data_IF_860670820080
#
_entry.id   IF_860670820080
#
_cell.length_a   1.000
_cell.length_b   1.000
_cell.length_c   1.000
_cell.angle_alpha   90.00
_cell.angle_beta   90.00
_cell.angle_gamma   90.00
#
_symmetry.space_group_name_H-M   'P 1'
#
loop_
_entity.id
_entity.type
_entity.pdbx_description
1 polymer ?
#
# COMPACT_ATOMS: atom_id res chain seq x y z
N UNK A 1 16.73 -5.22 -7.24
CA UNK A 1 15.98 -5.68 -8.20
C UNK A 1 14.78 -4.58 -7.91
N UNK A 2 13.97 -3.87 -8.89
CA UNK A 2 13.10 -3.13 -8.71
C UNK A 2 12.08 -3.87 -8.41
N UNK A 3 11.02 -3.62 -7.35
CA UNK A 3 10.24 -3.57 -6.97
C UNK A 3 8.53 -2.95 -7.21
N UNK A 4 7.38 -3.70 -7.72
CA UNK A 4 6.43 -3.07 -7.30
C UNK A 4 5.58 -4.06 -6.53
N UNK A 5 5.01 -3.59 -5.77
CA UNK A 5 4.54 -3.42 -4.35
C UNK A 5 3.01 -3.03 -4.24
N UNK A 6 1.67 -3.99 -4.00
CA UNK A 6 0.47 -3.44 -3.81
C UNK A 6 0.17 -3.64 -2.59
N UNK A 7 -0.38 -2.48 -1.96
CA UNK A 7 -1.38 -3.04 -1.21
C UNK A 7 -2.84 -2.78 -1.44
N UNK A 8 -3.47 -3.77 -0.67
CA UNK A 8 -4.45 -3.96 -1.13
C UNK A 8 -5.23 -4.99 0.17
N UNK A 9 -6.49 -4.51 0.47
CA UNK A 9 -7.76 -5.69 1.15
C UNK A 9 -9.67 -4.92 0.25
N UNK A 10 -10.42 -5.61 0.67
CA UNK A 10 -11.87 -5.59 -0.18
C UNK A 10 -12.44 -4.95 1.24
N UNK A 11 -12.02 -5.25 2.71
CA UNK A 11 -12.15 -4.10 3.85
C UNK A 11 -12.20 -3.27 4.02
N UNK A 12 -12.98 -1.96 3.77
CA UNK A 12 -12.48 -0.47 3.91
C UNK A 12 -12.13 -0.53 5.25
N UNK A 13 -11.23 0.50 5.44
CA UNK A 13 -10.52 0.93 7.51
C UNK A 13 -9.39 0.09 7.66
N UNK A 14 -8.92 -1.06 6.74
CA UNK A 14 -8.02 -2.01 6.85
C UNK A 14 -6.59 -1.23 6.76
N UNK A 15 -6.32 0.00 6.86
CA UNK A 15 -5.16 0.28 7.29
C UNK A 15 -4.18 0.74 5.42
N UNK A 16 -4.54 0.40 4.56
CA UNK A 16 -4.33 0.10 3.20
C UNK A 16 -3.47 1.77 2.95
N UNK A 17 -3.97 2.80 2.93
CA UNK A 17 -3.61 3.90 2.54
C UNK A 17 -2.50 4.47 3.81
N UNK A 18 -2.71 4.13 4.94
CA UNK A 18 -1.77 4.40 5.90
C UNK A 18 -0.53 3.57 5.67
N UNK A 19 -0.49 2.32 5.56
CA UNK A 19 0.37 1.31 5.19
C UNK A 19 1.37 1.93 3.66
N UNK A 20 0.37 2.33 2.76
CA UNK A 20 1.09 2.63 1.24
C UNK A 20 2.14 3.69 1.53
N UNK A 21 1.56 4.70 2.28
CA UNK A 21 2.31 5.91 2.37
C UNK A 21 3.34 5.91 3.37
N UNK A 22 3.22 4.91 4.20
CA UNK A 22 4.93 5.02 5.60
C UNK A 22 5.14 4.26 4.96
N UNK A 23 5.09 2.53 4.06
CA UNK A 23 5.89 1.98 3.73
C UNK A 23 6.73 2.49 2.65
N UNK A 24 6.19 3.66 1.50
CA UNK A 24 7.05 4.35 0.44
C UNK A 24 7.85 5.22 1.26
N UNK A 25 7.65 6.01 2.43
CA UNK A 25 8.51 6.84 3.07
C UNK A 25 9.68 5.97 3.91
N UNK A 26 9.08 5.07 4.60
CA UNK A 26 10.06 4.62 5.00
C UNK A 26 11.40 4.15 4.35
N UNK A 27 11.00 3.29 3.06
CA UNK A 27 11.82 2.98 1.71
C UNK A 27 12.63 3.95 1.30
N UNK A 28 12.32 5.22 1.34
CA UNK A 28 13.39 5.87 0.94
C UNK A 28 14.17 6.19 2.23
N UNK A 29 14.07 6.41 3.98
CA UNK A 29 14.84 6.70 4.63
C UNK A 29 15.98 5.24 4.33
N UNK A 30 15.77 4.38 3.76
CA UNK A 30 16.46 3.26 3.13
C UNK A 30 17.08 3.24 1.83
N UNK A 31 17.38 4.71 1.91
CA UNK A 31 17.85 4.89 0.29
C UNK A 31 17.67 5.14 -1.08
N UNK A 32 16.12 4.22 -0.92
CA UNK A 32 15.75 3.89 -2.09
C UNK A 32 14.84 4.86 -2.95
N UNK A 33 15.07 4.83 -4.19
CA UNK A 33 14.20 5.83 -5.09
C UNK A 33 12.24 5.04 -5.03
N UNK A 34 11.24 5.82 -4.67
CA UNK A 34 10.17 5.30 -4.24
C UNK A 34 8.84 6.08 -5.27
N UNK A 35 8.28 5.46 -5.86
CA UNK A 35 7.24 6.28 -6.90
C UNK A 35 5.68 5.81 -5.74
N UNK A 36 5.48 6.43 -5.04
CA UNK A 36 3.84 5.92 -4.52
C UNK A 36 2.68 6.19 -6.11
N UNK A 37 1.96 5.50 -6.25
CA UNK A 37 1.07 5.35 -7.08
C UNK A 37 -0.50 5.24 -6.71
N UNK A 38 -1.30 6.30 -6.50
CA UNK A 38 -2.95 6.67 -5.94
C UNK A 38 -4.50 5.72 -6.48
N UNK A 39 -3.94 4.83 -6.66
CA UNK A 39 -5.36 3.97 -6.89
C UNK A 39 -6.56 3.95 -6.36
N UNK A 40 -6.77 4.87 -5.32
CA UNK A 40 -7.92 4.86 -4.66
C UNK A 40 -8.73 5.79 -5.45
N UNK A 41 -10.09 6.49 -5.78
CA UNK A 41 -10.72 7.37 -6.05
C UNK A 41 -10.58 7.87 -4.75
N UNK A 42 -10.63 7.68 -3.32
CA UNK A 42 -10.36 8.97 -2.08
C UNK A 42 -9.59 9.85 -1.67
N UNK A 43 -8.61 9.14 -2.97
CA UNK A 43 -7.29 10.35 -3.32
C UNK A 43 -6.57 10.61 -1.60
N UNK A 44 -6.60 9.10 -0.48
CA UNK A 44 -6.33 9.60 0.77
C UNK A 44 -4.61 9.39 0.42
N UNK A 45 -4.16 8.76 0.03
CA UNK A 45 -2.62 8.70 -0.31
C UNK A 45 -1.79 9.91 -0.74
N UNK A 46 -2.60 10.65 -1.50
CA UNK A 46 -2.12 12.01 -2.10
C UNK A 46 -2.19 12.72 -1.32
N UNK A 47 -3.59 12.95 -0.71
CA UNK A 47 -3.86 14.12 0.41
C UNK A 47 -2.87 13.71 1.54
N UNK A 48 -2.48 12.72 2.09
CA UNK A 48 -1.60 12.79 3.28
C UNK A 48 -0.37 12.84 2.83
N UNK A 49 -0.07 12.82 1.74
CA UNK A 49 1.55 13.33 1.33
C UNK A 49 1.53 15.09 1.23
N UNK A 50 0.44 15.88 0.80
CA UNK A 50 0.64 17.08 -0.18
C UNK A 50 -1.09 17.55 0.54
N UNK A 51 -1.32 18.88 0.44
CA UNK A 51 -2.54 19.71 0.23
C UNK A 51 -2.36 20.16 -1.39
N UNK A 52 -1.12 19.97 -2.32
CA UNK A 52 -0.96 20.40 -3.50
C UNK A 52 -2.44 19.98 -4.43
N UNK A 53 -2.57 20.65 -5.20
CA UNK A 53 -3.79 19.87 -6.32
C UNK A 53 -2.73 19.97 -7.87
N UNK A 54 -3.00 18.68 -8.26
CA UNK A 54 -2.20 18.27 -9.51
C UNK A 54 -3.09 18.46 -10.57
N UNK A 55 -3.50 18.81 -11.82
CA UNK A 55 -3.62 19.05 -13.56
C UNK A 55 -3.39 17.38 -14.14
N UNK A 56 -2.25 17.11 -13.83
CA UNK A 56 -2.46 15.52 -14.16
C UNK A 56 -2.38 14.44 -12.71
N UNK A 57 -3.03 13.22 -13.38
CA UNK A 57 -3.10 12.31 -12.69
C UNK A 57 -3.33 11.04 -13.39
N UNK A 58 -3.51 9.99 -11.82
CA UNK A 58 -3.78 8.36 -13.20
C UNK A 58 -5.16 8.64 -13.92
N UNK A 59 -5.64 9.85 -14.27
CA UNK A 59 -6.92 9.61 -15.29
C UNK A 59 -6.07 9.99 -16.22
N UNK A 60 -5.14 11.03 -16.39
CA UNK A 60 -4.06 11.22 -17.95
C UNK A 60 -3.51 9.83 -17.98
N UNK A 61 -2.83 9.30 -17.23
CA UNK A 61 -2.02 7.93 -17.47
C UNK A 61 -3.69 7.26 -17.97
N UNK A 62 -4.31 6.87 -17.17
CA UNK A 62 -5.27 5.66 -18.20
C UNK A 62 -5.89 6.21 -19.41
N UNK A 63 -5.77 7.73 -19.33
CA UNK A 63 -6.29 7.80 -21.03
C UNK A 63 -4.88 8.69 -22.27
N UNK A 64 -3.70 7.03 -21.78
CA UNK A 64 -2.86 6.82 -22.56
C UNK A 64 -2.07 8.62 -22.47
N UNK A 65 -1.88 9.48 -21.38
CA UNK A 65 -0.69 10.13 -21.40
C UNK A 65 0.18 9.34 -20.92
N UNK A 66 1.49 10.20 -21.60
CA UNK A 66 2.86 9.33 -20.64
C UNK A 66 2.58 9.27 -19.25
N UNK A 67 2.99 8.24 -18.82
CA UNK A 67 2.49 8.51 -16.93
C UNK A 67 3.88 9.19 -16.59
N UNK A 68 4.96 9.49 -16.84
CA UNK A 68 6.54 10.20 -16.44
C UNK A 68 5.82 11.67 -16.75
N UNK A 69 4.86 12.14 -17.57
CA UNK A 69 4.19 13.60 -16.98
C UNK A 69 3.23 13.73 -16.40
N UNK A 70 2.65 12.77 -15.91
CA UNK A 70 1.65 12.74 -14.68
C UNK A 70 2.53 12.26 -13.02
N UNK A 71 3.14 12.27 -13.45
CA UNK A 71 4.83 12.17 -12.07
C UNK A 71 4.96 13.28 -11.55
N UNK A 72 4.77 13.31 -9.80
CA UNK A 72 5.14 15.04 -9.93
C UNK A 72 6.24 14.36 -8.29
N UNK A 73 7.54 15.44 -8.18
CA UNK A 73 8.05 15.06 -6.92
C UNK A 73 7.69 15.67 -5.58
N UNK A 74 7.77 14.98 -4.59
CA UNK A 74 7.18 15.48 -3.55
C UNK A 74 7.85 16.14 -2.33
N UNK A 75 7.38 16.77 -1.03
CA UNK A 75 8.54 17.20 -0.54
C UNK A 75 9.70 16.27 0.37
N UNK A 76 9.45 15.45 0.09
CA UNK A 76 9.90 14.27 1.12
C UNK A 76 11.22 13.62 -0.24
N UNK A 77 12.66 13.56 0.46
CA UNK A 77 13.22 13.05 -0.68
C UNK A 77 13.41 11.63 -1.57
N UNK A 78 13.10 11.54 -2.23
CA UNK A 78 13.38 10.20 -3.41
C UNK A 78 12.09 9.53 -3.13
N UNK A 79 10.93 10.04 -2.44
CA UNK A 79 9.45 9.68 -3.04
C UNK A 79 8.89 11.11 -4.08
N UNK A 80 8.50 9.94 -4.84
CA UNK A 80 7.75 10.22 -6.31
C UNK A 80 6.09 10.21 -6.04
N UNK A 81 5.35 11.08 -6.42
CA UNK A 81 3.92 10.50 -6.61
C UNK A 81 3.04 10.61 -7.89
N UNK A 82 2.26 9.63 -8.12
CA UNK A 82 1.10 10.01 -9.05
C UNK A 82 0.11 9.91 -8.78
N UNK A 83 -0.28 11.46 -8.82
CA UNK A 83 -1.62 11.84 -7.45
C UNK A 83 -2.86 10.94 -8.18
N UNK A 84 -3.71 10.35 -7.40
CA UNK A 84 -5.01 10.04 -7.28
C UNK A 84 -6.01 10.91 -7.89
N UNK A 85 -7.43 10.28 -8.30
CA UNK A 85 -8.28 11.37 -8.70
C UNK A 85 -9.83 10.55 -8.32
N UNK A 86 -10.70 11.52 -7.95
CA UNK A 86 -12.18 11.24 -7.32
C UNK A 86 -13.07 10.41 -8.76
N UNK A 87 -12.55 10.83 -10.20
CA UNK A 87 -13.24 10.64 -11.52
C UNK A 87 -12.44 8.88 -11.56
N UNK A 88 -12.15 8.51 -10.55
CA UNK A 88 -11.26 7.32 -10.99
C UNK A 88 -12.43 6.15 -11.28
N UNK A 89 -13.32 6.41 -9.91
CA UNK A 89 -14.72 5.54 -9.59
C UNK A 89 -15.84 5.44 -11.17
N UNK A 90 -15.35 6.74 -12.01
CA UNK A 90 -16.50 6.52 -12.95
C UNK A 90 -15.67 6.32 -14.05
N UNK A 91 -14.29 6.22 -14.69
CA UNK A 91 -13.22 6.25 -16.18
C UNK A 91 -12.94 4.51 -15.95
N UNK A 92 -13.72 4.66 -17.30
CA UNK A 92 -12.91 3.22 -17.94
C UNK A 92 -12.17 2.81 -17.92
N UNK A 93 -11.40 1.59 -17.73
CA UNK A 93 -10.07 0.71 -17.89
C UNK A 93 -9.75 0.37 -19.00
N UNK A 94 -9.45 0.62 -19.75
CA UNK A 94 -8.90 -0.34 -20.98
C UNK A 94 -8.02 -1.34 -20.42
N UNK A 95 -7.70 -2.37 -21.24
CA UNK A 95 -7.01 -3.72 -20.80
C UNK A 95 -5.25 -3.49 -21.34
N UNK A 96 -4.63 -4.13 -20.06
CA UNK A 96 -3.52 -3.94 -19.64
C UNK A 96 -2.94 -2.55 -20.14
N UNK A 97 -3.67 -1.37 -19.70
CA UNK A 97 -3.17 0.13 -19.44
C UNK A 97 -2.11 -0.01 -18.60
N UNK A 98 -2.36 -0.32 -17.02
CA UNK A 98 -0.96 -0.16 -16.06
C UNK A 98 0.23 -1.05 -16.58
N UNK A 99 0.02 -2.48 -17.02
CA UNK A 99 1.41 -3.04 -17.84
C UNK A 99 1.95 -2.46 -18.95
N UNK A 100 1.34 -1.45 -19.78
CA UNK A 100 1.68 -0.56 -20.41
C UNK A 100 2.41 0.31 -20.12
N UNK A 101 1.62 1.19 -18.67
CA UNK A 101 2.17 2.59 -18.30
C UNK A 101 3.11 2.43 -17.29
N UNK A 102 2.82 1.33 -16.52
CA UNK A 102 4.00 0.98 -14.89
C UNK A 102 4.68 0.63 -15.68
N UNK A 103 5.28 -0.67 -16.42
CA UNK A 103 6.08 -1.65 -16.45
C UNK A 103 7.44 -0.92 -17.21
N UNK A 104 7.04 0.03 -18.28
CA UNK A 104 8.58 0.97 -18.64
C UNK A 104 9.10 1.81 -17.56
N UNK A 105 8.35 2.23 -16.37
CA UNK A 105 9.10 3.32 -15.85
C UNK A 105 9.52 2.53 -14.53
N UNK A 106 9.57 1.09 -14.39
CA UNK A 106 10.09 0.24 -13.09
C UNK A 106 11.35 0.32 -13.07
N UNK A 107 12.03 0.62 -14.01
CA UNK A 107 13.64 1.11 -13.82
C UNK A 107 13.76 2.57 -13.43
N UNK A 108 12.95 3.00 -13.38
CA UNK A 108 13.41 4.59 -12.88
C UNK A 108 13.48 4.73 -11.41
N UNK A 109 12.87 3.48 -10.86
CA UNK A 109 12.83 3.26 -9.72
C UNK A 109 13.22 2.46 -8.69
N UNK A 110 13.70 2.07 -7.54
CA UNK A 110 14.14 1.15 -6.54
C UNK A 110 12.95 0.36 -6.37
N UNK A 111 11.54 0.93 -6.00
CA UNK A 111 10.32 0.65 -5.83
C UNK A 111 9.10 1.18 -6.21
N UNK A 112 7.88 0.61 -6.53
CA UNK A 112 6.63 1.37 -6.89
C UNK A 112 5.84 0.77 -6.25
N UNK A 113 5.12 1.53 -4.92
CA UNK A 113 4.21 1.08 -4.26
C UNK A 113 2.77 2.03 -4.54
N UNK A 114 1.87 0.94 -4.50
CA UNK A 114 0.58 0.82 -5.56
C UNK A 114 -0.14 1.02 -4.31
N UNK A 115 -1.19 2.07 -3.93
CA UNK A 115 -2.32 1.91 -2.64
C UNK A 115 -3.81 1.91 -3.88
N UNK A 116 -4.57 0.95 -3.50
CA UNK A 116 -5.68 0.63 -3.88
C UNK A 116 -6.82 0.45 -3.01
N UNK A 117 -8.29 0.96 -4.51
CA UNK A 117 -9.11 0.58 -3.71
C UNK A 117 -9.71 -0.05 -3.01
N UNK A 118 -10.91 -0.47 -1.66
CA UNK A 118 -10.81 -1.72 -1.59
C UNK A 118 -12.19 -2.37 -2.38
N UNK A 119 -12.70 -1.46 -3.76
CA UNK A 119 -13.37 -2.44 -5.01
C UNK A 119 -12.52 -3.44 -5.42
N UNK A 120 -12.41 -4.85 -5.68
CA UNK A 120 -11.49 -5.80 -6.47
C UNK A 120 -12.50 -5.29 -8.03
N UNK A 121 -11.75 -4.80 -8.71
CA UNK A 121 -12.07 -4.26 -10.14
C UNK A 121 -11.47 -4.48 -11.26
N UNK A 122 -11.26 -4.40 -12.19
CA UNK A 122 -10.11 -4.27 -13.29
C UNK A 122 -9.07 -4.42 -13.07
N UNK A 123 -8.50 -2.57 -12.77
CA UNK A 123 -7.70 -1.87 -12.03
C UNK A 123 -7.15 -2.81 -11.27
N UNK A 124 -7.65 -3.38 -10.21
CA UNK A 124 -6.75 -3.73 -9.11
C UNK A 124 -6.36 -4.91 -9.89
N UNK A 125 -6.70 -5.84 -10.41
CA UNK A 125 -6.22 -7.06 -11.51
C UNK A 125 -5.24 -6.74 -11.81
N UNK A 126 -5.03 -5.76 -12.94
CA UNK A 126 -3.76 -5.55 -13.32
C UNK A 126 -3.10 -5.24 -12.83
N UNK A 127 -2.99 -4.59 -11.11
CA UNK A 127 -1.98 -4.12 -10.27
C UNK A 127 -1.70 -5.60 -9.74
N UNK A 128 -2.26 -6.43 -9.68
CA UNK A 128 -1.93 -8.03 -8.95
C UNK A 128 -1.21 -8.64 -9.71
N UNK A 129 -1.18 -8.87 -11.04
CA UNK A 129 -0.60 -9.06 -12.17
C UNK A 129 1.25 -8.65 -12.40
N UNK A 130 1.10 -7.52 -12.23
CA UNK A 130 2.22 -6.87 -12.24
C UNK A 130 3.02 -6.64 -11.14
N UNK A 131 2.56 -7.08 -9.84
CA UNK A 131 2.97 -7.00 -8.33
C UNK A 131 4.45 -8.11 -8.11
N UNK A 132 4.99 -7.69 -7.52
CA UNK A 132 6.08 -8.23 -7.03
C UNK A 132 5.78 -9.19 -5.72
N UNK A 133 5.09 -8.18 -5.00
CA UNK A 133 4.74 -8.01 -3.57
C UNK A 133 2.88 -7.78 -3.36
N UNK A 134 2.34 -8.21 -2.61
CA UNK A 134 1.13 -7.91 -2.60
C UNK A 134 1.01 -8.06 -1.18
N UNK A 135 0.66 -7.09 -0.48
CA UNK A 135 0.50 -7.15 1.27
C UNK A 135 -0.81 -6.06 1.03
N UNK A 136 -1.66 -7.50 2.12
CA UNK A 136 -2.69 -7.47 2.68
C UNK A 136 -2.98 -7.14 3.61
N UNK A 137 -3.28 -5.56 4.41
CA UNK A 137 -3.43 -4.99 5.45
C UNK A 137 -4.77 -5.53 6.27
N UNK A 138 -4.74 -5.94 7.32
CA UNK A 138 -5.95 -6.52 7.95
C UNK A 138 -6.38 -5.81 9.63
N UNK A 139 -7.26 -5.89 9.66
CA UNK A 139 -7.40 -6.07 11.60
C UNK A 139 -7.68 -7.41 11.50
N UNK A 140 -7.36 -7.35 13.26
CA UNK A 140 -7.70 -8.81 14.20
C UNK A 140 -8.67 -8.42 14.73
N UNK A 141 -9.63 -9.41 14.14
CA UNK A 141 -11.50 -9.47 14.37
C UNK A 141 -11.65 -10.63 13.66
N UNK A 142 -12.84 -11.53 14.38
CA UNK A 142 -13.20 -12.40 13.61
C UNK A 142 -13.42 -12.76 12.44
N UNK A 143 -14.20 -12.07 11.85
CA UNK A 143 -15.05 -11.14 10.34
C UNK A 143 -13.90 -11.37 9.72
N UNK A 144 -12.56 -10.31 9.88
CA UNK A 144 -11.61 -10.16 9.33
C UNK A 144 -10.85 -11.24 8.60
N UNK A 145 -10.65 -11.99 9.86
CA UNK A 145 -9.62 -13.50 9.49
C UNK A 145 -10.56 -14.13 8.55
N UNK A 146 -11.75 -14.83 8.53
CA UNK A 146 -12.34 -14.89 7.34
C UNK A 146 -11.90 -14.58 6.01
N UNK A 147 -12.51 -13.39 5.83
CA UNK A 147 -12.50 -12.39 4.95
C UNK A 147 -10.95 -12.53 4.44
N UNK A 148 -9.56 -12.29 5.05
CA UNK A 148 -7.97 -13.09 4.90
C UNK A 148 -8.12 -14.18 4.03
N UNK A 149 -8.64 -15.21 4.36
CA UNK A 149 -8.37 -16.79 4.21
C UNK A 149 -9.10 -16.50 3.05
N UNK A 150 -10.55 -15.70 2.60
CA UNK A 150 -11.06 -15.95 1.53
C UNK A 150 -10.42 -15.03 0.46
N UNK A 151 -9.72 -13.53 0.79
CA UNK A 151 -8.93 -13.19 -0.23
C UNK A 151 -7.93 -13.98 -0.71
N UNK A 152 -7.19 -14.36 0.27
CA UNK A 152 -5.67 -15.45 -0.31
C UNK A 152 -6.43 -16.65 -1.08
N UNK A 153 -7.41 -17.18 -1.15
CA UNK A 153 -7.65 -17.99 -1.79
C UNK A 153 -7.93 -17.51 -3.54
N UNK A 154 -9.24 -16.62 -3.23
CA UNK A 154 -9.17 -15.79 -4.80
C UNK A 154 -7.81 -15.42 -5.19
N UNK A 155 -6.94 -14.64 -4.44
CA UNK A 155 -5.44 -14.45 -5.24
C UNK A 155 -5.37 -15.72 -6.31
N UNK A 156 -5.14 -16.64 -4.71
CA UNK A 156 -4.40 -17.93 -5.82
C UNK A 156 -5.17 -18.92 -7.02
N UNK A 157 -6.46 -18.72 -7.38
CA UNK A 157 -7.26 -19.02 -7.93
C UNK A 157 -7.63 -18.30 -9.14
N UNK A 158 -7.09 -16.85 -9.11
CA UNK A 158 -7.04 -15.93 -10.59
C UNK A 158 -5.61 -16.17 -10.95
N UNK A 159 -4.31 -16.00 -9.90
CA UNK A 159 -3.39 -15.48 -10.37
C UNK A 159 -2.07 -16.65 -9.83
N UNK A 160 -2.62 -17.72 -9.67
CA UNK A 160 -2.15 -19.17 -9.30
C UNK A 160 -0.98 -18.97 -8.06
N UNK A 161 0.09 -19.72 -7.80
CA UNK A 161 1.03 -19.59 -6.88
C UNK A 161 2.10 -18.67 -6.78
N UNK A 162 2.24 -18.18 -7.93
CA UNK A 162 3.29 -17.62 -8.33
C UNK A 162 2.37 -16.08 -7.59
N UNK A 163 1.53 -15.73 -7.03
CA UNK A 163 1.67 -14.33 -6.55
C UNK A 163 2.13 -14.54 -4.95
N UNK A 164 2.76 -13.54 -4.50
CA UNK A 164 3.71 -13.09 -3.61
C UNK A 164 2.84 -12.20 -2.85
N UNK A 165 2.17 -12.65 -2.38
CA UNK A 165 0.82 -12.46 -1.24
C UNK A 165 1.70 -12.16 0.36
N UNK A 166 1.78 -11.21 1.16
CA UNK A 166 1.52 -11.20 2.57
C UNK A 166 0.46 -10.86 3.39
N UNK A 167 0.15 -10.86 4.53
CA UNK A 167 -0.99 -10.45 5.28
C UNK A 167 -0.25 -9.75 6.33
N UNK A 168 -0.40 -8.50 6.72
CA UNK A 168 -0.10 -7.45 8.24
C UNK A 168 -1.12 -7.20 8.63
N UNK A 169 -0.79 -7.47 9.92
CA UNK A 169 -2.23 -7.19 11.51
C UNK A 169 -1.84 -5.91 11.39
N UNK A 170 -2.79 -5.06 11.65
CA UNK A 170 -2.81 -3.72 11.58
C UNK A 170 -3.78 -3.09 12.73
N UNK A 171 -3.34 -1.74 13.57
CA UNK A 171 -4.69 -1.58 14.26
C UNK A 171 -4.19 -2.88 15.88
N UNK A 172 -3.27 -2.79 15.94
CA UNK A 172 -3.07 -4.42 16.50
C UNK A 172 -3.25 -3.60 18.09
N UNK A 173 -4.21 -3.79 19.13
CA UNK A 173 -4.23 -3.53 20.40
C UNK A 173 -3.58 -4.30 21.72
N UNK A 174 -3.47 -3.54 22.82
CA UNK A 174 -2.73 -4.46 23.39
C UNK A 174 -3.03 -5.24 24.65
N UNK A 175 -4.48 -5.53 24.10
CA UNK A 175 -4.86 -7.29 24.63
C UNK A 175 -4.64 -8.20 24.43
N UNK A 176 -4.76 -8.90 25.80
CA UNK A 176 -4.39 -10.59 25.02
C UNK A 176 -5.16 -11.27 24.14
N UNK A 177 -6.60 -10.62 23.90
CA UNK A 177 -7.41 -11.35 22.83
C UNK A 177 -6.57 -10.90 21.74
N UNK A 178 -5.71 -9.75 20.58
CA UNK A 178 -5.56 -9.41 20.25
C UNK A 178 -4.01 -10.14 19.83
N UNK A 179 -3.53 -10.19 20.76
CA UNK A 179 -2.03 -11.13 20.95
C UNK A 179 -2.65 -12.86 20.61
N UNK A 180 -3.61 -13.16 20.78
CA UNK A 180 -4.15 -14.57 20.80
C UNK A 180 -4.29 -14.72 19.31
N UNK A 181 -5.52 -13.63 19.06
CA UNK A 181 -5.32 -13.68 17.40
C UNK A 181 -4.17 -13.61 16.24
N UNK A 182 -3.60 -12.69 16.95
CA UNK A 182 -2.03 -12.47 16.23
C UNK A 182 -1.74 -14.14 15.72
N UNK A 183 -1.26 -14.71 17.23
CA UNK A 183 -0.64 -16.14 17.40
C UNK A 183 -1.48 -16.75 16.38
N UNK A 184 -2.91 -16.91 16.36
CA UNK A 184 -4.11 -17.61 15.47
C UNK A 184 -3.51 -17.70 13.91
N UNK A 185 -3.86 -16.39 13.73
CA UNK A 185 -3.15 -15.93 11.93
C UNK A 185 -2.23 -16.11 12.03
N UNK A 186 -1.02 -16.61 12.33
CA UNK A 186 0.31 -17.20 12.40
C UNK A 186 0.44 -18.24 11.81
N UNK A 187 -0.62 -18.73 12.92
CA UNK A 187 -0.71 -20.58 12.72
C UNK A 187 -1.11 -20.65 11.61
N UNK A 188 -2.50 -19.98 11.77
CA UNK A 188 -3.27 -20.52 9.84
C UNK A 188 -2.83 -20.13 8.67
N UNK A 189 -1.89 -19.49 8.50
CA UNK A 189 -1.40 -18.98 7.53
C UNK A 189 0.26 -18.93 7.17
N UNK A 190 1.16 -19.24 8.15
CA UNK A 190 2.70 -19.70 8.38
C UNK A 190 3.22 -18.00 7.75
N UNK A 191 4.19 -18.36 7.02
CA UNK A 191 5.08 -17.52 6.35
C UNK A 191 4.21 -16.78 5.39
N UNK A 192 3.31 -16.71 4.94
CA UNK A 192 1.93 -15.86 4.54
C UNK A 192 1.57 -14.63 5.37
N UNK A 193 1.99 -14.47 6.92
CA UNK A 193 2.22 -13.47 7.75
C UNK A 193 3.18 -12.72 7.73
N UNK A 194 3.58 -11.75 7.70
CA UNK A 194 4.44 -10.92 8.50
C UNK A 194 4.58 -11.33 9.96
N UNK A 195 6.00 -11.02 10.42
CA UNK A 195 6.06 -11.26 11.99
C UNK A 195 5.86 -9.91 12.60
N UNK A 196 5.89 -8.58 11.67
CA UNK A 196 5.61 -7.81 11.77
C UNK A 196 4.46 -7.37 11.75
N UNK A 197 3.38 -6.80 13.27
CA UNK A 197 2.34 -5.82 12.84
C UNK A 197 2.44 -4.69 13.49
N UNK A 198 1.37 -3.73 12.81
CA UNK A 198 1.38 -2.30 13.13
C UNK A 198 0.26 -2.38 14.32
N UNK A 199 0.49 -1.75 15.61
CA UNK A 199 0.11 -1.31 17.04
C UNK A 199 -0.75 -0.11 16.61
N UNK A 200 -2.16 -0.36 17.07
CA UNK A 200 -2.79 1.10 17.34
C UNK A 200 -2.47 2.23 17.36
N UNK A 201 -2.72 3.45 17.16
CA UNK A 201 -1.79 4.70 17.46
C UNK A 201 -2.85 5.54 17.05
N UNK A 202 -3.77 5.70 17.23
CA UNK A 202 -4.85 7.28 16.73
C UNK A 202 -4.06 8.30 16.46
N UNK A 203 -4.03 8.93 17.73
CA UNK A 203 -3.41 10.04 17.72
C UNK A 203 -2.06 11.08 16.66
N UNK A 204 -0.94 10.06 16.78
CA UNK A 204 -0.38 10.71 16.27
C UNK A 204 -0.67 10.01 14.24
N UNK A 205 -1.19 9.03 14.38
CA UNK A 205 -2.00 9.04 12.55
C UNK A 205 -2.19 10.59 12.15
N UNK A 206 -3.75 10.87 12.96
CA UNK A 206 -4.31 11.78 12.79
C UNK A 206 -4.11 12.79 12.30
N UNK A 207 -2.74 13.14 13.09
CA UNK A 207 -1.64 13.88 12.89
C UNK A 207 -0.59 14.44 11.75
N UNK A 208 -0.31 13.13 11.71
CA UNK A 208 0.68 12.92 10.71
C UNK A 208 -0.20 13.59 8.82
N UNK A 209 -1.57 12.97 9.18
CA UNK A 209 -2.66 12.92 8.13
C UNK A 209 -2.61 14.58 7.68
N UNK A 210 -3.38 15.42 9.12
CA UNK A 210 -3.43 16.38 8.95
C UNK A 210 -2.04 17.44 8.86
N UNK A 211 -1.06 16.92 8.64
CA UNK A 211 0.09 17.65 8.14
C UNK A 211 0.60 16.95 7.25
N UNK A 212 -0.41 16.46 6.51
CA UNK A 212 0.17 16.17 4.97
C UNK A 212 1.50 14.88 5.19
N UNK A 213 1.47 14.01 5.83
CA UNK A 213 3.07 13.44 6.30
C UNK A 213 2.90 12.17 6.59
N UNK A 214 4.04 11.43 5.85
CA UNK A 214 3.82 10.05 6.79
C UNK A 214 4.36 10.16 8.08
N UNK A 215 4.07 8.95 9.34
CA UNK A 215 4.12 9.28 10.50
C UNK A 215 5.52 8.88 10.72
N UNK A 216 6.49 8.56 10.10
CA UNK A 216 7.82 8.11 10.79
C UNK A 216 8.52 10.00 10.48
N UNK A 217 7.70 10.25 9.75
CA UNK A 217 8.72 11.57 9.31
C UNK A 217 8.48 12.72 10.41
N UNK A 218 7.23 12.80 10.85
CA UNK A 218 7.13 13.40 12.13
C UNK A 218 7.60 12.34 13.55
N UNK A 219 6.97 11.63 13.55
CA UNK A 219 6.90 10.80 14.60
C UNK A 219 7.44 9.68 15.07
N UNK A 220 9.40 9.63 14.36
CA UNK A 220 9.80 8.25 14.37
C UNK A 220 10.36 7.26 15.50
N UNK A 221 10.53 8.41 16.42
CA UNK A 221 11.08 8.23 17.77
C UNK A 221 9.85 8.20 18.74
N UNK A 222 8.53 8.86 18.33
CA UNK A 222 7.76 9.19 19.27
C UNK A 222 6.20 7.83 19.47
N UNK A 223 6.11 7.46 17.90
CA UNK A 223 5.22 6.88 17.54
C UNK A 223 5.71 5.43 17.52
N UNK A 224 4.85 4.77 18.05
CA UNK A 224 4.88 2.87 18.07
C UNK A 224 4.82 2.60 16.36
N UNK A 225 3.66 2.97 16.49
CA UNK A 225 2.83 2.49 14.48
C UNK A 225 4.54 2.84 13.96
N UNK A 226 4.75 4.64 13.96
CA UNK A 226 6.04 4.61 13.26
C UNK A 226 7.22 3.69 13.34
N UNK A 227 7.46 2.99 14.29
CA UNK A 227 8.68 2.43 14.59
C UNK A 227 8.49 0.62 14.01
N UNK A 228 6.79 0.50 14.03
CA UNK A 228 6.28 -0.80 13.38
C UNK A 228 6.57 -0.78 12.21
N UNK A 229 6.59 0.21 10.97
CA UNK A 229 6.43 0.16 9.82
C UNK A 229 7.63 0.78 9.36
N UNK A 230 8.95 0.60 10.34
CA UNK A 230 10.45 1.27 9.89
C UNK A 230 10.47 -0.86 9.94
N UNK A 231 10.17 -1.39 10.97
CA UNK A 231 10.77 -2.85 11.08
C UNK A 231 9.75 -3.85 9.82
N UNK A 232 8.67 -3.31 9.50
CA UNK A 232 8.12 -4.01 8.66
C UNK A 232 8.71 -3.47 7.14
N UNK A 233 9.30 -2.33 7.06
CA UNK A 233 9.98 -1.76 5.69
C UNK A 233 11.59 -2.98 5.79
N UNK A 234 12.07 -3.25 6.90
CA UNK A 234 13.18 -4.08 7.04
C UNK A 234 12.63 -5.76 6.73
N UNK A 235 11.91 -5.83 7.41
CA UNK A 235 11.28 -7.75 6.70
C UNK A 235 10.87 -7.82 5.24
N UNK A 236 9.97 -6.45 4.31
CA UNK A 236 10.06 -6.81 3.02
C UNK A 236 11.25 -6.53 2.52
N UNK A 237 11.76 -5.47 2.49
CA UNK A 237 13.45 -5.73 1.99
C UNK A 237 14.59 -6.94 2.08
N UNK A 238 13.69 -7.75 3.03
CA UNK A 238 14.20 -9.58 3.31
C UNK A 238 13.47 -10.44 2.36
N UNK A 239 12.42 -10.11 2.19
CA UNK A 239 11.58 -10.93 1.24
C UNK A 239 11.50 -10.59 -0.23
N UNK A 240 12.14 -9.59 -0.77
CA UNK A 240 11.48 -8.96 -2.47
C UNK A 240 12.83 -9.10 -2.65
#
# INVERSE_FOLDING_TARGET
>A
MNKIIAITNRKGGSGKTTTAKNLAYDLTLKGKRVLLIDLDPQCNATEGLTSRKYSRTVIGMLEWMPVRKCIYKTRFKDLDILPGNDYLASTEVQDDILIKQVLPIREDYDHIVIDTSPYFNKLTAEILKISDLVIIPTLLEDDSMKGVMTTIRELMALFGESIRCRVLATMVDRSKYAENLFTALKEDIGSLCFDTYIRENRIPIRRARQHHAPLSYRYRYTSKAARDYERLTKEILEVI
#
